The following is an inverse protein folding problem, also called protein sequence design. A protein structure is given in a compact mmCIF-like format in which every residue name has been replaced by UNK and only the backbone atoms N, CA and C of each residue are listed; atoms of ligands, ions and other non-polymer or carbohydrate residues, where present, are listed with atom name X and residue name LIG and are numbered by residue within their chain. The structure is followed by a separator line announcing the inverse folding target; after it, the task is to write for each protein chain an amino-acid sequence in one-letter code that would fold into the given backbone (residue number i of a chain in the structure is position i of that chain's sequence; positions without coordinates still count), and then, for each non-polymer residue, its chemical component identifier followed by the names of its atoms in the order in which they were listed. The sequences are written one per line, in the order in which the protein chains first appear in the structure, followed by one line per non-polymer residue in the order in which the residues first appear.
data_IF_261943579680
#
_entry.id   IF_261943579680
#
_cell.length_a   1.000
_cell.length_b   1.000
_cell.length_c   1.000
_cell.angle_alpha   90.00
_cell.angle_beta   90.00
_cell.angle_gamma   90.00
#
_symmetry.space_group_name_H-M   'P 1'
#
loop_
_entity.id
_entity.type
_entity.pdbx_description
1 polymer ?
#
# COMPACT_ATOMS: atom_id res chain seq x y z
N UNK A 1 -14.82 -18.58 -6.58
CA UNK A 1 -14.33 -17.40 -6.28
C UNK A 1 -14.70 -16.63 -5.17
N UNK A 2 -14.62 -16.91 -3.93
CA UNK A 2 -15.28 -16.27 -2.63
C UNK A 2 -14.33 -14.92 -2.81
N UNK A 3 -15.34 -13.82 -2.81
CA UNK A 3 -14.80 -12.29 -2.49
C UNK A 3 -14.81 -11.68 -1.46
N UNK A 4 -15.23 -12.70 -0.53
CA UNK A 4 -15.04 -12.32 1.03
C UNK A 4 -13.52 -11.30 1.61
N UNK A 5 -12.57 -11.64 1.06
CA UNK A 5 -11.37 -11.25 1.23
C UNK A 5 -10.95 -10.56 0.34
N UNK A 6 -11.93 -9.28 -0.43
CA UNK A 6 -11.34 -8.25 -1.14
C UNK A 6 -11.87 -6.96 0.29
N UNK A 7 -10.35 -6.40 0.86
CA UNK A 7 -10.28 -5.58 1.52
C UNK A 7 -9.62 -4.58 1.45
N UNK A 8 -10.39 -3.60 1.02
CA UNK A 8 -9.43 -2.11 0.78
C UNK A 8 -8.62 -1.22 2.16
N UNK A 9 -7.17 -1.85 2.15
CA UNK A 9 -6.50 -1.46 2.94
C UNK A 9 -5.63 -0.23 2.79
N UNK A 10 -6.08 1.03 3.81
CA UNK A 10 -5.37 2.06 3.32
C UNK A 10 -4.19 2.27 4.36
N UNK A 11 -3.20 1.97 4.20
CA UNK A 11 -1.87 1.97 5.06
C UNK A 11 -1.94 3.73 5.68
N UNK A 12 -2.37 3.80 6.58
CA UNK A 12 -1.88 4.76 7.61
C UNK A 12 -0.16 4.89 8.21
N UNK A 13 0.32 6.04 7.73
CA UNK A 13 1.62 6.17 8.27
C UNK A 13 1.68 7.59 8.55
N UNK A 14 2.18 7.95 9.79
CA UNK A 14 2.82 9.33 10.11
C UNK A 14 3.64 9.42 9.12
N UNK A 15 3.41 10.22 8.20
CA UNK A 15 3.91 11.30 7.26
C UNK A 15 4.72 12.57 7.37
N UNK A 16 5.59 12.98 7.81
CA UNK A 16 6.06 14.47 7.52
C UNK A 16 5.71 15.15 6.15
N UNK A 17 4.70 15.67 5.97
CA UNK A 17 3.99 16.11 4.90
C UNK A 17 4.82 17.52 4.62
N UNK A 18 5.80 17.50 4.19
CA UNK A 18 6.35 19.09 3.92
C UNK A 18 5.37 19.76 2.92
N UNK A 19 5.04 21.08 3.08
CA UNK A 19 4.73 21.82 2.00
C UNK A 19 5.37 21.91 1.05
N UNK A 20 4.97 21.85 -0.58
CA UNK A 20 5.32 21.76 -1.78
C UNK A 20 6.01 20.32 -2.23
N UNK A 21 6.46 19.78 -1.21
CA UNK A 21 6.81 18.56 -1.56
C UNK A 21 5.95 17.14 -2.08
N UNK A 22 5.99 16.68 -2.75
CA UNK A 22 4.91 15.37 -3.23
C UNK A 22 5.09 14.26 -1.70
N UNK A 23 4.16 13.67 -1.83
CA UNK A 23 3.99 12.67 -0.52
C UNK A 23 3.06 11.45 -1.21
N UNK A 24 3.13 10.64 -0.83
CA UNK A 24 2.35 9.11 -1.40
C UNK A 24 1.92 8.60 -0.40
N UNK A 25 0.53 8.48 -0.25
CA UNK A 25 -0.53 7.53 -0.21
C UNK A 25 -0.94 6.44 -0.89
N UNK A 26 -0.68 4.96 -0.25
CA UNK A 26 -1.21 3.89 -0.68
C UNK A 26 -1.98 3.32 -0.07
N UNK A 27 -2.96 2.81 -1.17
CA UNK A 27 -4.01 1.62 -0.47
C UNK A 27 -4.10 0.19 -1.52
N UNK A 28 -4.39 -0.74 -1.18
CA UNK A 28 -4.39 -1.98 -1.77
C UNK A 28 -5.51 -2.73 -1.29
N UNK A 29 -6.00 -3.33 -2.54
CA UNK A 29 -7.31 -4.18 -2.40
C UNK A 29 -6.91 -5.78 -2.05
N UNK A 30 -6.06 -6.15 -1.64
CA UNK A 30 -5.65 -7.76 -2.03
C UNK A 30 -4.43 -7.66 -1.00
N UNK A 31 -4.86 -8.66 0.20
CA UNK A 31 -3.49 -9.62 0.44
C UNK A 31 -2.13 -9.96 -0.38
N UNK A 32 -1.15 -9.55 0.16
CA UNK A 32 0.11 -10.14 -0.59
C UNK A 32 -0.28 -12.05 0.11
N UNK A 33 -0.28 -12.84 -0.93
CA UNK A 33 -0.56 -14.17 -0.43
C UNK A 33 0.69 -14.49 -1.29
N UNK A 34 1.29 -15.81 0.28
CA UNK A 34 2.73 -16.30 -0.11
C UNK A 34 2.47 -17.69 0.62
N UNK A 35 2.96 -18.73 0.31
CA UNK A 35 2.80 -20.55 0.92
C UNK A 35 1.15 -20.38 1.46
N UNK A 36 0.47 -20.03 0.85
CA UNK A 36 -1.24 -20.16 1.69
C UNK A 36 -1.36 -18.67 2.69
N UNK A 37 -0.72 -18.01 3.21
CA UNK A 37 -0.90 -17.08 4.08
C UNK A 37 -0.83 -15.61 3.44
N UNK A 38 -2.00 -14.81 4.07
CA UNK A 38 -2.08 -13.38 3.50
C UNK A 38 -1.88 -12.59 4.54
N UNK A 39 -0.87 -12.11 3.94
CA UNK A 39 0.62 -10.90 4.23
C UNK A 39 -0.01 -9.54 4.62
N UNK A 40 -1.24 -8.82 4.98
CA UNK A 40 -1.20 -7.42 5.19
C UNK A 40 -0.24 -6.81 6.07
N UNK A 41 0.37 -7.00 7.16
CA UNK A 41 1.11 -6.51 7.83
C UNK A 41 2.81 -6.43 7.40
N UNK A 42 2.82 -7.17 6.27
CA UNK A 42 4.38 -7.70 5.47
C UNK A 42 4.59 -6.13 4.86
N UNK A 43 3.45 -5.79 4.24
CA UNK A 43 3.32 -4.40 3.47
C UNK A 43 3.55 -3.38 4.00
N UNK A 44 2.26 -3.21 5.56
CA UNK A 44 3.03 -2.15 6.45
C UNK A 44 4.02 -1.54 6.60
N UNK A 45 4.89 -2.78 7.14
CA UNK A 45 6.43 -2.98 7.78
C UNK A 45 7.29 -2.30 6.64
N UNK A 46 7.02 -2.67 5.27
CA UNK A 46 8.17 -2.35 4.68
C UNK A 46 8.61 -1.26 4.07
N UNK A 47 8.37 -0.03 4.88
CA UNK A 47 9.11 1.40 4.76
C UNK A 47 8.85 2.04 3.65
N UNK A 48 9.72 2.96 3.30
CA UNK A 48 9.88 4.60 2.61
C UNK A 48 8.97 4.24 1.36
N UNK A 49 9.21 3.25 0.40
CA UNK A 49 9.49 3.17 -0.83
C UNK A 49 7.89 2.83 -1.61
N UNK A 50 6.76 3.67 -0.93
CA UNK A 50 6.06 3.00 -1.55
C UNK A 50 5.25 2.77 -3.24
N UNK A 51 6.16 3.35 -3.49
CA UNK A 51 5.99 3.53 -5.00
C UNK A 51 6.47 1.96 -5.72
N UNK A 52 7.26 1.49 -5.00
CA UNK A 52 7.94 -0.06 -5.57
C UNK A 52 7.04 -1.15 -5.41
N UNK A 53 6.03 -0.99 -4.17
CA UNK A 53 5.60 -1.88 -3.71
C UNK A 53 4.94 -2.95 -4.03
N UNK A 54 4.15 -2.43 -5.60
CA UNK A 54 3.50 -3.18 -6.68
C UNK A 54 4.28 -4.09 -7.22
N UNK A 55 5.71 -3.82 -6.96
CA UNK A 55 6.73 -4.74 -7.79
C UNK A 55 7.19 -5.92 -6.97
N UNK A 56 7.71 -5.31 -5.24
CA UNK A 56 8.06 -6.08 -4.53
C UNK A 56 7.23 -7.04 -3.82
N UNK A 57 5.85 -6.98 -3.81
CA UNK A 57 5.21 -7.48 -3.29
C UNK A 57 3.87 -8.57 -4.42
N UNK A 58 4.32 -7.87 -5.45
CA UNK A 58 3.53 -8.63 -6.64
C UNK A 58 1.75 -8.85 -6.33
N UNK A 59 1.31 -7.46 -6.11
CA UNK A 59 0.35 -6.92 -5.76
C UNK A 59 -0.28 -6.08 -7.02
N UNK A 60 -1.50 -7.01 -7.77
CA UNK A 60 -2.40 -7.09 -8.79
C UNK A 60 -2.60 -5.52 -8.72
N UNK A 61 -3.60 -5.59 -7.45
CA UNK A 61 -4.71 -4.25 -7.45
C UNK A 61 -4.05 -3.68 -6.36
N UNK A 62 -3.56 -2.62 -6.69
CA UNK A 62 -3.38 -1.20 -6.14
C UNK A 62 -4.04 0.03 -6.39
N UNK A 63 -4.18 1.22 -5.66
CA UNK A 63 -3.68 2.76 -5.78
C UNK A 63 -2.98 3.45 -5.11
N UNK A 64 -2.08 4.09 -6.14
CA UNK A 64 -0.99 4.67 -5.49
C UNK A 64 -1.51 5.96 -5.45
N UNK A 65 -1.63 7.43 -4.70
CA UNK A 65 -2.01 8.41 -4.86
C UNK A 65 -0.53 9.63 -4.37
N UNK A 66 -0.05 10.00 -5.75
CA UNK A 66 0.84 11.26 -5.63
C UNK A 66 0.05 12.56 -5.17
N UNK A 67 0.01 12.95 -4.21
CA UNK A 67 -0.05 14.36 -3.70
C UNK A 67 0.67 15.41 -2.98
N UNK A 68 0.50 16.57 -2.87
CA UNK A 68 1.04 17.95 -3.01
C UNK A 68 0.00 18.88 -1.83
N UNK A 69 0.66 19.18 -1.23
CA UNK A 69 -0.03 20.28 -0.36
C UNK A 69 0.96 21.59 -0.21
N UNK A 70 -0.22 22.71 -0.41
CA UNK A 70 0.16 24.11 -0.59
C UNK A 70 -0.01 25.28 0.73
#
# INVERSE_FOLDING_TARGET
MNSDDYSLRILERESNIEPGKPFYAFSYILPYEKDGFKYYCAVEGSGKDVEKWGTEFDIEHYILFEMTFF
#
